data_IF_633336944218
#
_entry.id   IF_633336944218
#
_cell.length_a   1.000
_cell.length_b   1.000
_cell.length_c   1.000
_cell.angle_alpha   90.00
_cell.angle_beta   90.00
_cell.angle_gamma   90.00
#
_symmetry.space_group_name_H-M   'P 1'
#
loop_
_entity.id
_entity.type
_entity.pdbx_description
1 polymer ?
#
# COMPACT_ATOMS: atom_id res chain seq x y z
N UNK A 1 -4.40 18.13 -24.05
CA UNK A 1 -3.81 16.97 -25.04
C UNK A 1 -2.52 16.85 -24.41
N UNK A 2 -2.55 15.21 -23.77
CA UNK A 2 -2.84 13.87 -24.49
C UNK A 2 -1.97 13.23 -23.58
N UNK A 3 -2.89 12.38 -22.81
CA UNK A 3 -2.66 11.04 -21.93
C UNK A 3 -0.97 10.22 -21.80
N UNK A 4 -0.31 10.96 -22.61
CA UNK A 4 1.10 9.89 -22.98
C UNK A 4 2.24 10.10 -22.04
N UNK A 5 2.09 11.30 -21.16
CA UNK A 5 3.34 10.99 -20.64
C UNK A 5 3.01 10.24 -19.28
N UNK A 6 2.23 9.45 -18.45
CA UNK A 6 1.84 8.81 -17.86
C UNK A 6 1.89 6.87 -17.48
N UNK A 7 1.83 7.19 -19.29
CA UNK A 7 2.49 5.48 -19.08
C UNK A 7 4.01 5.42 -19.94
N UNK A 8 4.63 6.50 -19.98
CA UNK A 8 6.05 6.60 -20.34
C UNK A 8 6.78 6.06 -18.55
N UNK A 9 5.99 6.72 -17.61
CA UNK A 9 6.55 6.79 -16.17
C UNK A 9 6.47 5.51 -15.61
N UNK A 10 5.76 4.38 -16.11
CA UNK A 10 5.22 3.35 -15.48
C UNK A 10 6.07 1.77 -16.01
N UNK A 11 6.82 2.16 -17.48
CA UNK A 11 8.08 1.58 -18.73
C UNK A 11 9.19 1.89 -18.11
N UNK A 12 9.39 2.47 -17.16
CA UNK A 12 11.04 3.33 -16.88
C UNK A 12 11.33 2.45 -15.42
N UNK A 13 10.52 1.61 -14.86
CA UNK A 13 10.76 1.06 -13.55
C UNK A 13 11.64 0.20 -13.81
N UNK A 14 11.77 -0.65 -14.75
CA UNK A 14 12.25 -1.96 -15.55
C UNK A 14 14.06 -2.16 -15.44
N UNK A 15 14.51 -1.09 -15.88
CA UNK A 15 15.80 -0.55 -15.60
C UNK A 15 17.05 -0.39 -15.08
N UNK A 16 17.80 -0.83 -14.64
CA UNK A 16 19.24 -0.60 -14.44
C UNK A 16 19.20 -0.43 -12.73
N UNK A 17 19.25 -2.17 -12.02
CA UNK A 17 21.16 -1.88 -11.37
C UNK A 17 21.82 -2.58 -11.92
N UNK A 18 22.46 -2.74 -12.64
CA UNK A 18 23.87 -3.44 -12.86
C UNK A 18 25.15 -2.37 -12.94
N UNK A 19 26.43 -2.10 -11.78
CA UNK A 19 27.63 -2.22 -12.03
C UNK A 19 27.98 -2.26 -10.81
N UNK A 20 29.22 -2.79 -10.76
CA UNK A 20 30.44 -2.49 -9.52
C UNK A 20 30.54 -1.88 -9.27
N UNK A 21 31.10 -1.56 -7.90
CA UNK A 21 32.40 -1.03 -7.41
C UNK A 21 32.48 0.54 -6.86
N UNK A 22 32.94 1.21 -6.20
CA UNK A 22 33.59 1.97 -5.61
C UNK A 22 34.21 1.58 -3.73
N UNK A 23 35.33 2.02 -3.96
CA UNK A 23 36.38 1.74 -2.39
C UNK A 23 36.80 2.66 -2.31
N UNK A 24 36.36 3.31 -1.38
CA UNK A 24 37.22 4.60 -0.20
C UNK A 24 37.62 5.96 -0.25
N UNK A 25 36.79 7.10 0.02
CA UNK A 25 37.86 7.59 0.61
C UNK A 25 36.62 8.86 1.94
N UNK A 26 37.64 9.10 3.03
CA UNK A 26 37.14 10.04 4.19
C UNK A 26 37.65 10.80 4.07
N UNK A 27 37.05 12.45 4.52
CA UNK A 27 37.08 13.48 4.49
C UNK A 27 35.65 14.33 5.75
N UNK A 28 36.13 14.95 6.94
CA UNK A 28 34.98 15.38 7.34
C UNK A 28 33.98 16.67 7.31
N UNK A 29 33.35 16.56 8.25
CA UNK A 29 32.13 17.13 8.57
C UNK A 29 31.16 17.73 7.57
N UNK A 30 30.30 17.50 7.63
CA UNK A 30 28.96 17.73 7.49
C UNK A 30 28.18 17.13 7.50
N UNK A 31 27.60 17.49 8.74
CA UNK A 31 26.38 17.23 10.27
C UNK A 31 25.39 16.80 9.34
N UNK A 32 24.95 15.75 8.69
CA UNK A 32 23.93 14.79 8.21
C UNK A 32 22.98 14.73 9.54
N UNK A 33 22.45 15.59 9.84
CA UNK A 33 20.99 16.11 10.96
C UNK A 33 20.08 15.03 10.07
N UNK A 34 20.25 13.91 11.17
CA UNK A 34 19.42 13.04 10.72
C UNK A 34 18.02 13.59 11.60
N UNK A 35 17.09 14.46 10.48
CA UNK A 35 15.53 14.45 10.49
C UNK A 35 15.45 12.75 10.45
N UNK A 36 15.07 12.37 11.37
CA UNK A 36 14.14 10.78 11.37
C UNK A 36 13.98 10.98 13.05
N UNK A 37 13.25 11.81 13.34
CA UNK A 37 13.02 11.63 14.75
C UNK A 37 11.45 13.39 14.54
N UNK A 38 9.96 12.84 15.24
CA UNK A 38 8.90 13.09 15.40
C UNK A 38 8.53 14.14 13.94
N UNK A 39 7.92 13.67 13.12
CA UNK A 39 6.50 13.84 12.34
C UNK A 39 6.03 12.58 12.78
N UNK A 40 4.68 13.05 13.29
CA UNK A 40 3.89 11.31 13.07
C UNK A 40 3.43 11.59 11.95
N UNK A 41 3.80 9.72 11.60
CA UNK A 41 3.48 9.53 10.28
C UNK A 41 2.29 9.95 9.63
N UNK A 42 2.48 10.85 8.75
CA UNK A 42 1.01 11.39 8.02
C UNK A 42 0.08 10.06 7.72
N UNK A 43 0.24 8.61 7.72
CA UNK A 43 -0.39 8.12 7.37
C UNK A 43 -1.17 7.19 8.75
N UNK A 44 -0.71 7.60 9.98
CA UNK A 44 -0.89 6.72 11.38
C UNK A 44 -2.49 7.33 11.14
N UNK A 45 -3.25 6.71 12.20
CA UNK A 45 -4.44 6.75 12.26
C UNK A 45 -5.15 5.94 11.26
N UNK A 46 -6.55 5.48 11.76
CA UNK A 46 -7.93 4.86 10.78
C UNK A 46 -8.07 5.42 9.91
N UNK A 47 -8.01 4.26 8.82
CA UNK A 47 -8.56 4.87 7.39
C UNK A 47 -9.76 4.07 6.79
N UNK A 48 -10.73 4.69 6.44
CA UNK A 48 -11.61 3.93 5.81
C UNK A 48 -12.46 4.65 4.22
N UNK A 49 -13.54 3.89 3.72
CA UNK A 49 -14.07 4.37 2.49
C UNK A 49 -15.34 4.66 3.29
N UNK A 50 -15.67 4.61 4.45
CA UNK A 50 -16.89 4.93 5.03
C UNK A 50 -16.58 4.98 6.87
N UNK A 51 -16.27 5.59 7.82
CA UNK A 51 -15.84 5.66 9.00
C UNK A 51 -16.96 5.06 9.87
N UNK A 52 -18.27 4.69 9.24
CA UNK A 52 -19.55 4.34 10.23
C UNK A 52 -19.90 2.85 9.49
N UNK A 53 -19.29 2.73 8.73
CA UNK A 53 -19.81 1.15 7.90
C UNK A 53 -18.94 0.02 7.92
N UNK A 54 -17.51 0.68 7.30
CA UNK A 54 -16.38 -0.30 7.35
C UNK A 54 -15.34 0.15 8.28
N UNK A 55 -14.81 -0.55 9.00
CA UNK A 55 -13.52 -1.10 9.44
C UNK A 55 -12.46 0.06 8.49
N UNK A 56 -12.22 -0.39 7.47
CA UNK A 56 -10.84 0.09 6.78
C UNK A 56 -9.65 -0.75 7.25
N UNK A 57 -8.47 0.38 7.38
CA UNK A 57 -7.31 -0.28 7.97
C UNK A 57 -6.91 0.62 9.32
N UNK A 58 -6.12 0.49 10.47
CA UNK A 58 -5.85 1.47 11.09
C UNK A 58 -4.23 1.24 10.84
N UNK A 59 -3.26 2.11 10.43
CA UNK A 59 -2.09 2.31 10.42
C UNK A 59 -1.63 2.77 11.95
N UNK A 60 -0.78 1.90 12.67
CA UNK A 60 0.30 1.94 14.16
C UNK A 60 1.50 2.75 13.72
N UNK A 61 2.60 3.07 14.37
CA UNK A 61 3.62 3.61 14.23
C UNK A 61 4.93 2.49 13.36
N UNK A 62 4.38 1.39 13.37
CA UNK A 62 5.81 0.70 12.25
C UNK A 62 4.90 0.46 11.50
N UNK A 63 4.01 1.04 10.53
CA UNK A 63 3.50 0.78 9.49
C UNK A 63 3.38 -0.42 8.55
N UNK A 64 2.28 -0.88 9.87
CA UNK A 64 1.87 -2.60 9.71
C UNK A 64 0.24 -1.96 9.94
N UNK A 65 -0.97 -2.63 9.28
CA UNK A 65 -2.43 -2.65 10.12
C UNK A 65 -2.82 -3.73 9.92
N UNK A 66 -3.86 -3.98 10.80
CA UNK A 66 -4.98 -4.77 9.82
C UNK A 66 -5.85 -5.07 9.14
N UNK A 67 -6.08 -4.76 7.73
CA UNK A 67 -7.07 -4.54 6.84
C UNK A 67 -8.01 -5.75 6.84
N UNK A 68 -9.45 -4.83 7.05
CA UNK A 68 -10.59 -5.63 6.22
C UNK A 68 -11.11 -5.10 5.06
N UNK A 69 -10.93 -6.52 4.23
CA UNK A 69 -11.53 -6.36 2.90
C UNK A 69 -12.85 -6.20 2.55
N UNK A 70 -13.37 -7.59 3.55
CA UNK A 70 -14.57 -7.75 3.64
C UNK A 70 -14.79 -8.21 5.04
N UNK A 71 -16.44 -7.44 5.30
CA UNK A 71 -16.69 -7.66 6.63
C UNK A 71 -17.01 -9.37 7.10
N UNK A 72 -16.44 -9.63 7.95
CA UNK A 72 -16.60 -11.01 8.36
C UNK A 72 -16.10 -12.24 7.62
N UNK A 73 -15.41 -11.85 6.24
CA UNK A 73 -14.88 -12.44 5.06
C UNK A 73 -13.66 -12.70 4.81
N UNK A 74 -12.52 -11.53 5.10
CA UNK A 74 -11.26 -11.59 4.47
C UNK A 74 -10.96 -9.89 5.55
N UNK A 75 -9.83 -10.78 6.59
CA UNK A 75 -9.11 -9.62 7.11
C UNK A 75 -7.95 -9.78 6.88
N UNK A 76 -6.93 -9.18 6.64
CA UNK A 76 -5.83 -9.72 6.45
C UNK A 76 -4.38 -8.65 7.17
N UNK A 77 -3.44 -8.97 7.62
CA UNK A 77 -2.35 -8.44 7.82
C UNK A 77 -1.57 -7.23 6.79
N UNK A 78 -1.57 -6.30 6.95
CA UNK A 78 -0.61 -5.60 6.18
C UNK A 78 0.46 -5.05 6.34
N UNK A 79 1.42 -4.59 5.36
CA UNK A 79 2.62 -3.39 6.05
C UNK A 79 2.71 -2.82 4.69
N UNK A 80 2.94 -1.12 5.14
CA UNK A 80 3.22 -0.34 3.84
C UNK A 80 4.48 0.14 4.10
N UNK A 81 4.53 0.86 2.72
CA UNK A 81 5.98 1.54 2.77
C UNK A 81 6.06 2.55 1.87
N UNK A 82 6.79 3.96 2.64
CA UNK A 82 6.22 5.13 1.98
C UNK A 82 7.29 5.24 0.82
N UNK A 83 6.49 5.58 -0.17
CA UNK A 83 7.57 5.87 -1.20
C UNK A 83 8.52 7.06 -1.57
N UNK A 84 9.98 7.00 -1.73
CA UNK A 84 11.11 7.64 -1.53
C UNK A 84 11.66 8.39 -2.70
N UNK A 85 10.34 8.33 -3.61
CA UNK A 85 10.37 9.64 -4.73
C UNK A 85 9.32 10.61 -4.64
N UNK A 86 8.21 10.28 -3.75
CA UNK A 86 6.74 11.11 -3.47
C UNK A 86 6.36 10.68 -2.17
N UNK A 87 6.46 11.78 -1.26
CA UNK A 87 6.29 11.52 0.52
C UNK A 87 4.88 11.37 0.24
N UNK A 88 3.87 11.32 -0.64
CA UNK A 88 2.27 11.37 -0.42
C UNK A 88 1.86 10.25 -0.74
N UNK A 89 3.38 8.75 -1.34
CA UNK A 89 2.14 7.97 -2.14
C UNK A 89 2.89 6.83 -1.04
N UNK A 90 2.28 5.69 -0.59
CA UNK A 90 2.40 4.47 0.02
C UNK A 90 2.00 3.39 -0.63
N UNK A 91 2.80 1.99 -1.23
CA UNK A 91 2.81 0.85 -1.46
C UNK A 91 1.82 0.38 -0.62
N UNK A 92 1.11 -0.42 -0.30
CA UNK A 92 0.44 -1.56 0.51
C UNK A 92 0.44 -2.87 0.39
N UNK A 93 0.87 -3.73 0.66
CA UNK A 93 1.64 -5.38 0.83
C UNK A 93 1.12 -6.24 1.68
N UNK A 94 0.52 -7.06 0.93
CA UNK A 94 -0.27 -8.22 2.04
C UNK A 94 1.06 -9.20 2.92
N UNK A 95 0.63 -9.31 3.85
CA UNK A 95 1.42 -10.21 4.70
C UNK A 95 1.00 -11.71 5.42
N UNK A 96 0.01 -11.85 5.26
CA UNK A 96 -1.13 -12.81 6.19
C UNK A 96 -2.46 -12.99 6.04
N UNK A 97 -3.24 -13.51 5.89
CA UNK A 97 -4.40 -13.41 6.39
C UNK A 97 -4.23 -13.64 8.18
N UNK A 98 -5.46 -12.61 8.81
CA UNK A 98 -5.88 -12.82 10.13
C UNK A 98 -6.69 -13.14 10.35
N UNK A 99 -8.12 -13.57 9.83
CA UNK A 99 -9.17 -14.05 9.72
C UNK A 99 -9.98 -14.21 8.80
N UNK A 100 -10.56 -15.28 8.96
CA UNK A 100 -11.24 -15.54 7.43
C UNK A 100 -12.29 -16.23 7.63
N UNK A 101 -13.57 -15.72 7.25
CA UNK A 101 -14.82 -16.16 7.17
C UNK A 101 -14.80 -17.45 5.84
N UNK A 102 -16.05 -18.06 4.95
CA UNK A 102 -16.46 -19.19 4.07
C UNK A 102 -15.49 -18.19 3.06
N UNK A 103 -15.96 -16.67 2.31
CA UNK A 103 -15.58 -16.19 1.40
C UNK A 103 -13.94 -16.41 1.27
N UNK A 104 -13.31 -16.21 2.24
CA UNK A 104 -11.77 -16.23 1.93
C UNK A 104 -11.04 -17.33 2.31
N UNK A 105 -11.80 -18.30 2.86
CA UNK A 105 -11.31 -19.35 3.06
C UNK A 105 -10.29 -20.48 2.35
N UNK A 106 -11.38 -20.30 0.63
CA UNK A 106 -10.66 -20.76 -0.21
C UNK A 106 -10.19 -20.09 -1.54
N UNK A 107 -9.60 -19.26 -1.02
CA UNK A 107 -8.41 -18.47 -1.55
C UNK A 107 -7.21 -19.20 -1.61
N UNK A 108 -6.56 -19.41 -2.66
CA UNK A 108 -4.87 -19.55 -2.28
C UNK A 108 -4.08 -18.90 -1.84
N UNK A 109 -4.11 -18.39 -0.87
CA UNK A 109 -3.27 -17.30 0.27
C UNK A 109 -1.90 -17.78 0.14
N UNK A 110 -1.19 -19.41 -0.15
CA UNK A 110 0.09 -19.61 -0.07
C UNK A 110 0.52 -19.17 -1.06
N UNK A 111 0.01 -18.79 -2.65
CA UNK A 111 0.02 -18.69 -3.60
C UNK A 111 0.01 -16.59 -3.93
N UNK A 112 -0.15 -16.00 -3.13
CA UNK A 112 -0.42 -14.73 -3.29
C UNK A 112 1.21 -13.92 -3.00
N UNK A 113 1.57 -13.26 -3.38
CA UNK A 113 2.75 -12.21 -3.23
C UNK A 113 2.84 -11.86 -2.25
N UNK A 114 3.95 -11.66 -1.54
CA UNK A 114 3.92 -10.74 -0.23
C UNK A 114 4.50 -9.40 -0.96
N UNK A 115 5.19 -9.46 -2.12
CA UNK A 115 6.52 -8.85 -2.93
C UNK A 115 5.60 -7.56 -3.91
N UNK A 116 4.37 -7.93 -4.40
CA UNK A 116 3.80 -7.04 -4.88
C UNK A 116 2.39 -6.26 -4.78
N UNK A 117 2.55 -5.08 -4.40
CA UNK A 117 1.91 -4.26 -3.61
C UNK A 117 0.17 -4.56 -4.01
N UNK A 118 -0.53 -5.13 -3.43
CA UNK A 118 -2.41 -5.31 -3.60
C UNK A 118 -3.22 -3.89 -3.58
N UNK A 119 -2.32 -2.55 -2.85
CA UNK A 119 -3.10 -1.65 -3.29
C UNK A 119 -1.80 -0.09 -3.82
N UNK A 120 -2.03 0.93 -3.97
CA UNK A 120 -1.08 2.15 -3.83
C UNK A 120 -1.99 3.19 -3.66
N UNK A 121 -1.91 3.67 -2.41
CA UNK A 121 -2.49 4.93 -1.43
C UNK A 121 -2.14 6.02 -1.94
N UNK A 122 -2.53 7.30 -2.47
CA UNK A 122 -2.17 8.58 -2.57
C UNK A 122 -2.69 9.63 -1.49
N UNK A 123 -1.78 10.15 -0.35
CA UNK A 123 -2.64 10.78 0.07
C UNK A 123 -2.86 12.50 -0.66
N UNK A 124 -3.94 13.08 -0.43
CA UNK A 124 -4.44 14.14 -0.54
C UNK A 124 -5.22 14.87 0.85
N UNK A 125 -3.90 15.77 1.11
CA UNK A 125 -4.46 16.54 1.75
C UNK A 125 -4.07 15.65 3.54
N UNK A 126 -5.00 16.18 4.25
CA UNK A 126 -4.86 15.66 5.62
C UNK A 126 -5.63 14.75 6.13
N UNK A 127 -6.67 14.43 5.82
CA UNK A 127 -8.02 13.37 5.91
C UNK A 127 -8.16 12.92 4.92
N UNK A 128 -7.74 12.92 3.55
CA UNK A 128 -8.12 12.19 2.59
C UNK A 128 -6.93 11.19 1.68
N UNK A 129 -7.59 9.96 1.22
CA UNK A 129 -6.60 9.05 0.62
C UNK A 129 -7.08 8.62 -0.72
N UNK A 130 -6.48 8.64 -1.68
CA UNK A 130 -6.92 7.78 -2.94
C UNK A 130 -6.43 6.73 -2.92
N UNK A 131 -7.34 5.51 -2.49
CA UNK A 131 -6.64 3.79 -2.72
C UNK A 131 -7.08 3.44 -4.10
N UNK A 132 -6.12 3.25 -4.73
CA UNK A 132 -6.26 2.12 -5.91
C UNK A 132 -5.98 0.69 -5.80
N UNK A 133 -7.01 -0.10 -5.85
CA UNK A 133 -7.06 -1.50 -5.19
C UNK A 133 -6.59 -2.19 -6.57
N UNK A 134 -5.80 -2.78 -6.01
CA UNK A 134 -5.26 -3.87 -7.55
C UNK A 134 -5.91 -5.49 -7.02
N UNK A 135 -6.00 -5.90 -6.03
CA UNK A 135 -6.35 -7.11 -5.41
C UNK A 135 -5.16 -7.90 -5.11
N UNK A 136 -5.47 -9.42 -4.89
CA UNK A 136 -4.00 -10.19 -4.55
C UNK A 136 -3.63 -10.74 -5.58
N UNK A 137 -2.39 -10.73 -5.90
CA UNK A 137 -1.66 -11.00 -7.36
C UNK A 137 -0.99 -12.68 -6.42
N UNK A 138 -1.86 -13.56 -7.87
CA UNK A 138 -1.13 -14.73 -7.17
C UNK A 138 0.10 -15.58 -8.73
N UNK A 139 0.85 -16.01 -7.88
CA UNK A 139 2.56 -16.20 -8.21
C UNK A 139 2.67 -17.28 -9.46
N UNK A 140 1.08 -18.17 -8.78
CA UNK A 140 0.98 -19.69 -9.81
C UNK A 140 0.75 -19.03 -11.13
N UNK A 141 -0.87 -18.10 -10.99
CA UNK A 141 -1.75 -18.24 -12.20
C UNK A 141 -1.29 -16.37 -12.98
N UNK A 142 -0.50 -15.96 -12.15
CA UNK A 142 0.00 -14.45 -12.45
C UNK A 142 -0.94 -13.75 -12.89
N UNK A 143 -2.21 -14.08 -12.01
CA UNK A 143 -3.42 -12.83 -12.02
C UNK A 143 -3.93 -12.42 -10.94
N UNK A 144 -3.89 -10.84 -10.98
CA UNK A 144 -4.79 -10.55 -9.81
C UNK A 144 -6.35 -11.34 -10.18
N UNK A 145 -6.38 -11.56 -8.61
CA UNK A 145 -7.53 -12.04 -8.26
C UNK A 145 -7.91 -11.08 -6.52
N UNK A 146 -9.70 -11.36 -6.53
CA UNK A 146 -10.00 -10.27 -5.44
C UNK A 146 -10.63 -9.02 -5.66
N UNK A 147 -10.20 -8.69 -7.10
CA UNK A 147 -10.58 -7.41 -8.06
C UNK A 147 -11.84 -6.22 -7.97
N UNK A 148 -13.11 -6.95 -7.94
CA UNK A 148 -14.03 -6.56 -7.74
C UNK A 148 -15.20 -7.22 -6.48
N UNK A 149 -14.46 -7.58 -5.53
CA UNK A 149 -15.35 -8.12 -4.73
C UNK A 149 -14.77 -7.65 -2.94
N UNK A 150 -13.97 -7.14 -3.10
CA UNK A 150 -13.94 -5.79 -1.77
C UNK A 150 -14.94 -5.57 -1.38
N UNK A 151 -15.48 -5.15 -0.05
CA UNK A 151 -16.84 -4.58 0.20
C UNK A 151 -17.19 -3.12 -0.44
N UNK A 152 -15.71 -1.72 -0.11
CA UNK A 152 -15.42 -1.06 -0.57
C UNK A 152 -15.19 -0.69 -2.03
N UNK A 153 -15.58 -2.17 -3.32
CA UNK A 153 -15.39 -1.93 -4.58
C UNK A 153 -16.26 -1.00 -5.46
N UNK A 154 -15.42 0.17 -5.45
CA UNK A 154 -16.39 0.96 -6.78
C UNK A 154 -15.80 0.36 -7.89
N UNK A 155 -16.41 0.89 -9.18
CA UNK A 155 -16.37 0.16 -10.75
C UNK A 155 -15.11 1.21 -11.49
N UNK A 156 -14.29 2.14 -10.68
CA UNK A 156 -13.05 2.66 -11.04
C UNK A 156 -11.63 2.60 -10.39
N UNK A 157 -11.45 1.06 -9.35
CA UNK A 157 -11.20 0.93 -8.69
C UNK A 157 -10.09 1.67 -7.70
N UNK A 158 -10.37 3.25 -7.92
CA UNK A 158 -9.98 4.24 -6.91
C UNK A 158 -10.58 4.43 -6.11
N UNK A 159 -10.92 4.39 -4.76
CA UNK A 159 -11.72 4.23 -3.40
C UNK A 159 -11.36 5.55 -2.76
N UNK A 160 -12.21 6.10 -2.64
CA UNK A 160 -11.41 7.51 -1.27
C UNK A 160 -11.69 6.79 -0.35
N UNK A 161 -10.43 7.18 0.38
CA UNK A 161 -10.63 6.72 2.04
C UNK A 161 -10.67 8.07 2.94
N UNK A 162 -11.04 8.20 4.07
CA UNK A 162 -11.14 9.15 4.74
C UNK A 162 -10.04 8.68 5.96
N UNK A 163 -9.72 9.22 6.66
CA UNK A 163 -8.77 9.78 8.24
C UNK A 163 -10.04 9.82 9.04
N UNK A 164 -10.65 8.73 9.75
CA UNK A 164 -11.59 9.12 10.56
C UNK A 164 -10.96 9.18 12.19
N UNK A 165 -12.17 9.77 12.66
CA UNK A 165 -12.11 9.90 14.10
C UNK A 165 -11.78 8.52 14.99
N UNK A 166 -10.59 8.67 15.64
CA UNK A 166 -10.38 7.90 16.77
C UNK A 166 -10.81 7.69 17.88
#
# INVERSE_FOLDING_TARGET
MKKDTIEKILALLFLAAAFEGCRATAGPDAGVSSTLANGSNEFEGRWSPNCERFEGFKVGNNLRANFVINSNQININIHLKISGVEDNLISIYFDSPSDLGRGGINLDWADFSKNIPIAIGEIDGKNSMRLNWSGFYNTKSFLYQWVNQPDFYEKRNVILFHRCAS
#
